data_IF_037024435829
#
_entry.id   IF_037024435829
#
_cell.length_a   1.000
_cell.length_b   1.000
_cell.length_c   1.000
_cell.angle_alpha   90.00
_cell.angle_beta   90.00
_cell.angle_gamma   90.00
#
_symmetry.space_group_name_H-M   'P 1'
#
loop_
_entity.id
_entity.type
_entity.pdbx_description
1 polymer ?
#
# COMPACT_ATOMS: atom_id res chain seq x y z
N UNK A 1 21.88 -10.78 14.46
CA UNK A 1 20.54 -10.37 14.60
C UNK A 1 19.31 -10.81 13.76
N UNK A 2 18.72 -11.70 14.50
CA UNK A 2 17.70 -12.32 12.55
C UNK A 2 16.79 -11.36 11.95
N UNK A 3 16.88 -11.38 10.64
CA UNK A 3 16.88 -10.59 9.38
C UNK A 3 15.13 -9.74 10.17
N UNK A 4 14.82 -8.50 9.35
CA UNK A 4 13.69 -7.97 9.92
C UNK A 4 12.85 -8.55 8.78
N UNK A 5 11.60 -8.92 9.55
CA UNK A 5 10.17 -9.17 8.38
C UNK A 5 9.32 -8.75 8.89
N UNK A 6 7.85 -8.77 8.00
CA UNK A 6 6.51 -8.64 8.63
C UNK A 6 5.77 -9.91 9.06
N UNK A 7 5.66 -9.59 10.14
CA UNK A 7 4.86 -10.53 11.11
C UNK A 7 2.92 -10.25 11.36
N UNK A 8 2.16 -10.89 11.66
CA UNK A 8 0.62 -10.67 11.10
C UNK A 8 0.39 -10.02 12.71
N UNK A 9 -0.36 -8.97 12.65
CA UNK A 9 -1.50 -8.75 13.94
C UNK A 9 -2.53 -10.04 14.01
N UNK A 10 -2.48 -10.18 15.39
CA UNK A 10 -3.62 -10.93 15.86
C UNK A 10 -5.04 -9.97 16.96
N UNK A 11 -5.70 -10.89 17.34
CA UNK A 11 -6.71 -10.41 18.24
C UNK A 11 -6.79 -11.24 19.48
N UNK A 12 -6.97 -11.07 20.86
CA UNK A 12 -7.42 -12.11 21.65
C UNK A 12 -8.07 -10.91 23.12
N UNK A 13 -9.02 -12.17 22.81
CA UNK A 13 -10.41 -11.39 23.52
C UNK A 13 -10.25 -9.84 23.51
N UNK A 14 -10.38 -9.34 22.08
CA UNK A 14 -10.50 -8.16 21.57
C UNK A 14 -9.47 -6.84 21.84
N UNK A 15 -8.45 -7.77 22.34
CA UNK A 15 -7.44 -6.54 22.32
C UNK A 15 -6.38 -7.17 21.40
N UNK A 16 -5.56 -5.88 20.45
CA UNK A 16 -5.05 -6.33 19.56
C UNK A 16 -3.15 -6.96 20.15
N UNK A 17 -3.18 -7.99 19.74
CA UNK A 17 -1.75 -8.55 20.06
C UNK A 17 -0.27 -7.87 19.02
N UNK A 18 0.98 -7.43 19.56
CA UNK A 18 1.87 -7.33 18.64
C UNK A 18 2.69 -8.09 19.09
N UNK A 19 3.50 -8.77 18.46
CA UNK A 19 4.89 -9.78 18.39
C UNK A 19 5.79 -9.26 18.69
N UNK A 20 6.14 -9.78 19.87
CA UNK A 20 7.44 -9.42 20.47
C UNK A 20 8.59 -8.25 19.59
N UNK A 21 8.85 -7.56 20.09
CA UNK A 21 10.63 -6.70 19.08
C UNK A 21 9.52 -6.38 17.64
N UNK A 22 8.43 -6.58 17.68
CA UNK A 22 7.84 -5.32 16.32
C UNK A 22 7.54 -4.54 16.65
N UNK A 23 6.88 -3.67 15.37
CA UNK A 23 6.79 -1.90 15.88
C UNK A 23 5.21 -2.58 14.82
N UNK A 24 3.96 -1.96 15.47
CA UNK A 24 2.85 -2.46 15.23
C UNK A 24 2.84 -1.01 13.90
N UNK A 25 2.32 -1.01 12.74
CA UNK A 25 2.55 -0.30 11.65
C UNK A 25 0.94 -0.26 10.98
N UNK A 26 -0.17 -0.77 11.66
CA UNK A 26 -1.26 -0.42 11.03
C UNK A 26 -2.03 1.09 10.80
N UNK A 27 -3.29 0.78 10.45
CA UNK A 27 -3.86 2.26 10.13
C UNK A 27 -4.03 2.91 11.77
N UNK A 28 -3.88 2.81 12.77
CA UNK A 28 -4.10 2.99 14.47
C UNK A 28 -2.85 3.63 14.96
N UNK A 29 -2.18 3.67 14.17
CA UNK A 29 -0.75 4.33 13.50
C UNK A 29 -0.44 5.62 12.76
N UNK A 30 0.91 6.30 13.62
CA UNK A 30 2.06 6.97 12.50
C UNK A 30 1.96 6.54 11.02
N UNK A 31 1.84 5.73 10.96
CA UNK A 31 2.64 4.88 9.68
C UNK A 31 1.07 4.47 8.90
N UNK A 32 0.04 4.99 9.57
CA UNK A 32 -1.17 5.12 8.80
C UNK A 32 -0.82 5.14 7.05
N UNK A 33 -1.48 4.83 6.09
CA UNK A 33 -1.78 5.21 4.67
C UNK A 33 -2.98 6.30 4.46
N UNK A 34 -3.00 7.41 3.98
CA UNK A 34 -4.06 7.99 4.34
C UNK A 34 -5.14 7.37 3.17
N UNK A 35 -5.18 6.25 3.14
CA UNK A 35 -6.09 5.19 2.08
C UNK A 35 -7.15 4.19 2.74
N UNK A 36 -7.68 3.33 2.11
CA UNK A 36 -8.51 2.20 2.83
C UNK A 36 -9.17 1.18 1.81
N UNK A 37 -8.56 0.07 2.06
CA UNK A 37 -9.19 -0.66 1.48
C UNK A 37 -10.80 -0.89 0.35
N UNK A 38 -11.49 -0.55 1.37
CA UNK A 38 -12.68 -0.79 0.33
C UNK A 38 -13.35 1.09 0.01
N UNK A 39 -12.36 1.77 -0.50
CA UNK A 39 -12.68 2.81 -0.96
C UNK A 39 -12.85 2.54 -2.95
N UNK A 40 -13.59 3.11 -3.79
CA UNK A 40 -14.01 3.43 -4.78
C UNK A 40 -12.93 3.06 -6.05
N UNK A 41 -11.95 4.38 -5.49
CA UNK A 41 -10.76 4.26 -6.09
C UNK A 41 -9.81 3.51 -6.42
N UNK A 42 -10.04 2.20 -5.60
CA UNK A 42 -8.87 0.78 -5.41
C UNK A 42 -10.01 0.05 -7.15
N UNK A 43 -11.69 0.33 -6.66
CA UNK A 43 -12.34 -0.86 -7.71
C UNK A 43 -12.05 -0.33 -9.41
N UNK A 44 -11.57 1.28 -9.29
CA UNK A 44 -10.94 1.88 -10.66
C UNK A 44 -9.94 1.44 -10.90
N UNK A 45 -8.72 1.72 -10.03
CA UNK A 45 -7.40 1.11 -10.15
C UNK A 45 -7.09 -0.55 -10.42
N UNK A 46 -7.84 -1.23 -9.78
CA UNK A 46 -8.14 -2.73 -10.56
C UNK A 46 -8.47 -2.20 -11.83
N UNK A 47 -9.69 -1.75 -12.23
CA UNK A 47 -9.97 -2.11 -13.33
C UNK A 47 -9.07 -1.43 -14.59
N UNK A 48 -8.58 -0.67 -14.35
CA UNK A 48 -7.76 0.48 -15.40
C UNK A 48 -6.67 -0.66 -15.17
N UNK A 49 -5.95 -0.81 -14.38
CA UNK A 49 -4.92 -2.30 -14.42
C UNK A 49 -5.28 -3.62 -15.01
N UNK A 50 -6.81 -3.59 -15.29
CA UNK A 50 -7.03 -5.16 -15.83
C UNK A 50 -7.07 -6.30 -14.84
N UNK A 51 -6.64 -5.67 -13.68
CA UNK A 51 -6.73 -6.81 -12.11
C UNK A 51 -8.09 -7.12 -11.90
N UNK A 52 -8.33 -8.35 -11.07
CA UNK A 52 -9.49 -8.95 -10.40
C UNK A 52 -9.92 -8.18 -9.53
N UNK A 53 -10.61 -7.99 -8.40
CA UNK A 53 -10.99 -7.69 -7.92
C UNK A 53 -11.02 -7.97 -5.83
N UNK A 54 -10.16 -9.14 -6.30
CA UNK A 54 -9.54 -9.69 -5.19
C UNK A 54 -8.87 -9.11 -4.10
N UNK A 55 -9.14 -9.69 -2.82
CA UNK A 55 -8.85 -9.02 -1.73
C UNK A 55 -7.20 -8.68 -1.50
N UNK A 56 -6.19 -9.57 -2.22
CA UNK A 56 -4.67 -9.86 -2.87
C UNK A 56 -5.01 -8.71 -3.33
N UNK A 57 -5.75 -8.05 -4.35
CA UNK A 57 -5.35 -7.16 -5.28
C UNK A 57 -5.58 -6.19 -4.55
N UNK A 58 -6.71 -5.78 -4.09
CA UNK A 58 -6.73 -4.49 -3.06
C UNK A 58 -5.90 -4.19 -2.37
N UNK A 59 -5.03 -4.95 -1.43
CA UNK A 59 -4.10 -4.77 -1.10
C UNK A 59 -2.52 -4.66 -2.07
N UNK A 60 -2.76 -5.13 -3.20
CA UNK A 60 -1.75 -4.40 -3.73
C UNK A 60 -1.65 -3.04 -4.07
N UNK A 61 -3.12 -2.60 -4.31
CA UNK A 61 -3.24 -1.44 -5.02
C UNK A 61 -2.84 -0.25 -3.78
N UNK A 62 -3.22 -0.50 -2.51
CA UNK A 62 -3.07 0.37 -1.33
C UNK A 62 -1.18 0.31 -1.00
N UNK A 63 -0.40 -0.82 -1.21
CA UNK A 63 0.68 -0.84 -1.57
C UNK A 63 1.59 0.07 -2.22
N UNK A 64 1.08 -0.25 -3.61
CA UNK A 64 1.04 0.80 -4.54
C UNK A 64 1.04 1.90 -4.28
N UNK A 65 -0.43 2.56 -4.15
CA UNK A 65 -0.68 4.11 -3.97
C UNK A 65 0.48 4.57 -2.23
N UNK A 66 0.39 3.78 -1.44
CA UNK A 66 1.77 4.15 -0.18
C UNK A 66 2.81 4.40 -0.43
N UNK A 67 3.20 3.58 -1.81
CA UNK A 67 4.80 4.08 -2.59
C UNK A 67 4.65 4.74 -2.87
N UNK A 68 3.58 5.34 -3.73
CA UNK A 68 3.73 6.67 -4.30
C UNK A 68 3.43 7.81 -3.37
N UNK A 69 2.78 7.82 -2.79
CA UNK A 69 2.34 8.59 -1.27
C UNK A 69 3.89 9.13 -0.52
N UNK A 70 4.20 7.92 -0.15
CA UNK A 70 5.84 8.43 0.81
C UNK A 70 6.68 8.84 -0.52
N UNK A 71 6.67 8.99 -2.00
CA UNK A 71 7.65 9.25 -2.69
C UNK A 71 7.38 11.02 -2.76
N UNK A 72 6.14 11.13 -2.36
CA UNK A 72 5.82 12.39 -2.62
C UNK A 72 4.68 12.80 -3.81
N UNK A 73 4.80 11.30 -4.48
CA UNK A 73 3.74 11.84 -5.93
C UNK A 73 2.42 11.51 -5.94
N UNK A 74 1.23 11.68 -4.87
CA UNK A 74 0.24 12.10 -4.56
C UNK A 74 -0.50 13.35 -4.01
N UNK A 75 -0.76 14.22 -5.23
CA UNK A 75 -1.54 15.08 -4.71
C UNK A 75 -3.05 15.07 -4.66
N UNK A 76 -3.71 16.26 -4.02
CA UNK A 76 -5.11 16.15 -3.69
C UNK A 76 -5.73 15.86 -4.63
N UNK A 77 -5.73 16.44 -6.14
CA UNK A 77 -5.59 16.67 -7.70
C UNK A 77 -5.61 14.68 -8.05
N UNK A 78 -4.94 14.03 -6.87
CA UNK A 78 -4.93 12.81 -8.09
C UNK A 78 -6.04 12.06 -7.43
N UNK A 79 -6.87 12.29 -6.39
CA UNK A 79 -7.91 11.92 -6.00
C UNK A 79 -9.37 12.15 -6.92
N UNK A 80 -8.84 13.24 -7.25
CA UNK A 80 -10.42 14.04 -8.18
C UNK A 80 -10.54 13.20 -9.53
N UNK A 81 -11.41 12.29 -8.78
CA UNK A 81 -11.55 11.73 -10.25
C UNK A 81 -13.73 11.70 -10.44
N UNK A 82 -14.16 11.83 -11.47
CA UNK A 82 -15.70 12.40 -11.49
C UNK A 82 -16.66 12.42 -10.85
N UNK A 83 -16.40 14.01 -10.59
CA UNK A 83 -17.80 14.70 -9.62
C UNK A 83 -17.56 14.13 -7.99
N UNK A 84 -16.64 13.22 -7.93
CA UNK A 84 -16.69 13.23 -6.27
C UNK A 84 -16.01 14.00 -5.82
N UNK A 85 -15.95 14.74 -5.11
CA UNK A 85 -15.82 15.66 -3.82
C UNK A 85 -15.43 14.53 -2.58
N UNK A 86 -14.94 13.90 -2.34
CA UNK A 86 -14.10 12.89 -1.47
C UNK A 86 -14.53 14.40 -0.01
N UNK A 87 -15.64 13.88 0.11
CA UNK A 87 -16.02 14.38 1.71
C UNK A 87 -14.61 14.43 3.14
N UNK A 88 -14.27 12.78 2.37
CA UNK A 88 -12.85 12.49 3.51
C UNK A 88 -11.59 13.10 3.23
N UNK A 89 -11.23 13.65 1.93
CA UNK A 89 -10.27 14.36 1.85
C UNK A 89 -10.96 16.53 1.70
N UNK A 90 -11.82 16.82 2.12
CA UNK A 90 -11.58 18.00 2.09
C UNK A 90 -10.82 19.20 3.03
N UNK A 91 -9.80 17.94 3.17
CA UNK A 91 -8.41 18.49 3.18
C UNK A 91 -7.43 17.55 2.60
N UNK A 92 -6.06 18.31 2.19
CA UNK A 92 -5.08 17.33 1.45
C UNK A 92 -4.83 16.29 2.52
N UNK A 93 -4.44 14.95 1.87
CA UNK A 93 -3.80 14.10 2.43
C UNK A 93 -2.55 14.52 3.45
N UNK A 94 -2.72 14.44 4.72
CA UNK A 94 -1.41 14.42 5.77
C UNK A 94 -0.23 13.96 5.04
N UNK A 95 1.14 15.21 5.44
CA UNK A 95 2.63 14.82 4.77
C UNK A 95 2.94 12.75 5.06
N UNK A 96 3.50 12.26 3.70
CA UNK A 96 4.07 11.23 4.04
C UNK A 96 4.97 11.88 5.32
N UNK A 97 5.49 10.43 6.41
CA UNK A 97 6.46 10.32 7.42
C UNK A 97 7.95 10.54 6.48
N UNK A 98 8.94 11.31 7.16
CA UNK A 98 10.29 11.22 6.06
C UNK A 98 10.98 10.12 6.18
N UNK A 99 11.63 10.13 5.26
CA UNK A 99 12.46 8.75 4.98
C UNK A 99 13.63 8.73 6.59
N UNK A 100 13.80 9.55 7.20
CA UNK A 100 14.73 9.73 8.00
C UNK A 100 13.97 9.18 9.16
N UNK A 101 12.42 9.53 9.47
CA UNK A 101 11.64 8.71 10.38
C UNK A 101 11.19 8.02 10.20
N UNK A 102 11.18 7.17 9.33
CA UNK A 102 11.16 5.65 9.03
C UNK A 102 12.00 4.98 9.50
N UNK A 103 13.49 5.54 8.83
CA UNK A 103 14.85 5.12 9.21
C UNK A 103 15.02 4.56 10.80
N UNK A 104 15.04 5.91 11.30
CA UNK A 104 14.75 6.33 12.63
C UNK A 104 14.60 5.03 13.60
N UNK A 105 12.81 4.72 13.22
CA UNK A 105 11.37 4.17 13.95
C UNK A 105 11.69 2.37 13.76
N UNK A 106 12.31 2.36 12.16
CA UNK A 106 11.29 0.87 11.54
C UNK A 106 12.70 0.32 11.09
N UNK A 107 14.26 1.00 11.05
CA UNK A 107 15.40 0.02 10.39
C UNK A 107 15.46 -0.66 11.50
N UNK A 108 16.25 -1.98 11.11
CA UNK A 108 16.23 -3.60 11.44
C UNK A 108 15.30 -3.85 12.96
N UNK A 109 14.02 -3.52 12.08
CA UNK A 109 12.34 -3.88 13.09
C UNK A 109 12.20 -5.05 12.60
N UNK A 110 11.23 -5.98 12.85
CA UNK A 110 10.22 -6.50 12.71
C UNK A 110 8.38 -5.60 12.57
N UNK A 111 8.25 -5.28 11.82
CA UNK A 111 6.69 -4.85 11.14
C UNK A 111 6.06 -5.69 11.77
N UNK A 112 4.42 -4.80 12.21
CA UNK A 112 3.39 -5.98 12.62
C UNK A 112 1.95 -5.31 11.92
N UNK A 113 1.47 -5.92 11.10
CA UNK A 113 0.45 -5.00 9.88
C UNK A 113 -0.91 -6.27 10.02
N UNK A 114 -2.29 -5.81 9.82
CA UNK A 114 -3.12 -6.99 9.44
C UNK A 114 -2.95 -8.40 8.59
N UNK A 115 -2.80 -7.91 7.67
CA UNK A 115 -2.85 -8.61 6.28
C UNK A 115 -2.13 -9.59 6.61
N UNK A 116 -2.60 -11.11 5.69
CA UNK A 116 -1.67 -11.88 6.00
C UNK A 116 -0.56 -12.25 5.18
N UNK A 117 0.44 -13.13 6.11
CA UNK A 117 2.06 -13.02 4.91
C UNK A 117 1.86 -13.46 4.10
N UNK A 118 2.29 -12.84 3.26
CA UNK A 118 2.43 -13.11 1.59
C UNK A 118 1.81 -12.18 0.86
N UNK A 119 0.57 -12.15 1.34
CA UNK A 119 -0.08 -10.82 0.87
C UNK A 119 0.80 -9.41 0.69
N UNK A 120 0.88 -8.62 -0.85
CA UNK A 120 1.03 -7.63 -0.54
C UNK A 120 0.71 -6.19 0.49
N UNK A 121 1.03 -5.33 1.08
CA UNK A 121 0.67 -4.73 2.16
C UNK A 121 1.50 -3.48 2.35
N UNK A 122 0.70 -2.47 3.21
CA UNK A 122 1.67 -1.39 3.60
C UNK A 122 2.98 -1.45 4.49
N UNK A 123 2.47 -2.62 5.78
CA UNK A 123 3.53 -2.93 6.39
C UNK A 123 5.09 -3.52 5.37
N UNK A 124 5.04 -4.36 4.45
CA UNK A 124 5.97 -4.49 3.59
C UNK A 124 6.68 -3.51 2.39
N UNK A 125 5.71 -2.55 2.02
CA UNK A 125 6.24 -1.32 1.76
C UNK A 125 7.10 -0.68 2.84
N UNK A 126 6.89 -0.28 4.24
CA UNK A 126 7.93 -0.05 5.19
C UNK A 126 9.26 -0.67 5.37
N UNK A 127 9.07 -1.63 5.15
CA UNK A 127 10.03 -2.96 5.71
C UNK A 127 10.88 -2.73 4.44
N UNK A 128 10.49 -2.73 3.26
CA UNK A 128 11.44 -2.61 1.91
C UNK A 128 11.63 -1.20 1.84
N UNK A 129 11.37 -0.19 2.51
CA UNK A 129 12.11 1.22 2.56
C UNK A 129 13.31 1.62 3.81
N UNK A 130 12.92 0.90 5.12
CA UNK A 130 13.57 0.76 6.08
C UNK A 130 14.66 0.05 6.31
N UNK A 131 14.50 -1.11 5.37
CA UNK A 131 15.92 -1.83 5.38
C UNK A 131 16.58 -1.79 4.24
N UNK A 132 16.55 -1.01 3.25
CA UNK A 132 17.36 -0.95 1.75
C UNK A 132 19.01 -1.15 1.77
N UNK A 133 19.53 -1.83 1.43
CA UNK A 133 20.50 -2.35 0.95
C UNK A 133 21.73 -1.23 1.04
N UNK A 134 23.14 -1.21 1.28
CA UNK A 134 23.65 0.20 1.58
C UNK A 134 23.73 1.02 0.18
N UNK A 135 23.88 0.08 -1.08
CA UNK A 135 23.37 0.65 -2.26
C UNK A 135 21.99 1.64 -2.85
N UNK A 136 21.09 1.15 -1.89
CA UNK A 136 20.03 1.79 -2.09
C UNK A 136 19.05 1.06 -2.49
N UNK A 137 19.20 -0.34 -3.11
CA UNK A 137 18.55 -1.52 -3.48
C UNK A 137 17.39 -1.30 -2.58
N UNK A 138 15.99 -1.69 -3.31
CA UNK A 138 14.96 -2.26 -1.74
C UNK A 138 15.11 -3.19 -1.48
N UNK A 139 14.94 -3.56 0.26
CA UNK A 139 14.73 -4.64 0.40
C UNK A 139 13.82 -5.38 -0.02
N UNK A 140 13.71 -6.83 -0.41
CA UNK A 140 12.51 -7.64 -0.91
C UNK A 140 11.68 -7.81 0.12
N UNK A 141 10.39 -7.78 -0.44
CA UNK A 141 9.24 -8.11 -0.11
C UNK A 141 8.33 -8.47 -0.53
N UNK A 142 7.51 -9.39 -0.02
CA UNK A 142 6.07 -9.75 -0.48
C UNK A 142 5.24 -9.11 -1.37
N UNK A 143 5.57 -7.80 -0.65
CA UNK A 143 4.77 -6.76 -2.04
C UNK A 143 5.31 -7.06 -2.96
N UNK A 144 6.68 -7.28 -3.47
CA UNK A 144 7.81 -6.95 -4.34
C UNK A 144 7.81 -8.36 -5.19
N UNK A 145 7.22 -9.36 -5.05
CA UNK A 145 7.12 -10.26 -5.15
C UNK A 145 6.02 -10.38 -6.26
N UNK A 146 4.64 -9.85 -5.27
CA UNK A 146 3.16 -10.17 -5.68
C UNK A 146 2.82 -10.01 -7.09
N UNK A 147 2.05 -10.76 -7.69
CA UNK A 147 1.52 -11.22 -9.21
C UNK A 147 0.14 -10.61 -8.99
N UNK A 148 -0.17 -9.76 -9.54
CA UNK A 148 -2.00 -9.62 -9.19
C UNK A 148 -2.62 -10.64 -10.38
N UNK A 149 -3.38 -11.17 -10.26
CA UNK A 149 -4.27 -11.70 -11.00
C UNK A 149 -5.39 -11.06 -11.64
N UNK A 150 -5.43 -11.39 -13.06
CA UNK A 150 -6.11 -10.53 -14.09
C UNK A 150 -7.03 -11.07 -14.85
N UNK A 151 -7.81 -9.87 -14.95
CA UNK A 151 -9.42 -10.13 -15.33
C UNK A 151 -9.06 -11.64 -16.88
N UNK A 152 -9.89 -12.02 -17.02
CA UNK A 152 -9.85 -12.56 -18.57
C UNK A 152 -9.66 -11.75 -19.53
N UNK A 153 -9.17 -11.79 -20.80
CA UNK A 153 -9.05 -10.90 -22.08
C UNK A 153 -10.59 -11.86 -22.91
N UNK A 154 -11.46 -11.42 -22.55
CA UNK A 154 -12.62 -11.59 -23.43
C UNK A 154 -12.03 -11.15 -24.91
N UNK A 155 -12.57 -11.47 -25.78
CA UNK A 155 -12.03 -11.37 -27.68
C UNK A 155 -12.69 -10.12 -27.95
N UNK A 156 -13.22 -9.37 -27.34
CA UNK A 156 -14.60 -8.46 -27.83
C UNK A 156 -13.96 -7.31 -27.29
N UNK A 157 -13.10 -7.15 -26.06
CA UNK A 157 -12.96 -5.66 -24.99
C UNK A 157 -11.39 -4.82 -26.01
N UNK A 158 -11.60 -5.15 -27.93
CA UNK A 158 -10.62 -4.44 -28.15
C UNK A 158 -11.30 -3.05 -28.83
N UNK A 159 -12.20 -2.35 -27.89
CA UNK A 159 -12.78 -1.06 -28.42
C UNK A 159 -13.68 -0.44 -27.61
N UNK A 160 -13.38 -0.41 -26.15
CA UNK A 160 -14.08 0.75 -25.25
C UNK A 160 -12.70 1.03 -24.04
N UNK A 161 -11.92 0.22 -23.79
CA UNK A 161 -11.09 0.50 -22.36
C UNK A 161 -10.14 1.92 -22.60
N UNK A 162 -10.35 2.90 -23.56
CA UNK A 162 -9.22 4.09 -23.37
C UNK A 162 -9.70 4.48 -22.11
N UNK A 163 -9.48 3.93 -20.77
CA UNK A 163 -9.42 4.97 -19.26
C UNK A 163 -8.42 5.13 -19.72
N UNK A 164 -8.14 6.53 -20.26
CA UNK A 164 -6.90 7.35 -19.92
C UNK A 164 -6.83 7.32 -18.32
N UNK A 165 -6.03 7.00 -17.44
CA UNK A 165 -5.13 7.20 -16.43
C UNK A 165 -3.45 7.41 -16.91
N UNK A 166 -3.82 8.45 -17.45
CA UNK A 166 -2.43 9.20 -18.91
C UNK A 166 -2.07 9.69 -17.59
N UNK A 167 -2.21 10.19 -16.38
CA UNK A 167 -2.12 11.60 -15.14
C UNK A 167 -1.41 10.50 -13.97
N UNK A 168 -1.40 9.75 -13.87
CA UNK A 168 -0.08 9.41 -12.05
C UNK A 168 1.49 8.89 -12.96
N UNK A 169 2.07 9.97 -12.86
CA UNK A 169 3.43 10.33 -12.51
C UNK A 169 4.45 9.32 -13.88
N UNK A 170 4.97 10.05 -14.87
CA UNK A 170 6.27 9.52 -15.04
C UNK A 170 7.24 10.34 -13.97
#
# INVERSE_FOLDING_TARGET
MAEPRRLQLTKIAGRTIVPAGSVRVDRATRWRPPFWLDHRYVEYLLKARGWLPTQANRYGVLAYLYRVWLAGGLKSSDFHYDGFRARHFDQPPPLPPSQEEIDRHLRGRNLADWPKPGCPCVGDVLLSIANRGPDGTPFPTASDAYRPARMPRSGSSRRSDAYQITRFGR
#
